data_IF_911432933571
#
_entry.id   IF_911432933571
#
_cell.length_a   1.000
_cell.length_b   1.000
_cell.length_c   1.000
_cell.angle_alpha   90.00
_cell.angle_beta   90.00
_cell.angle_gamma   90.00
#
_symmetry.space_group_name_H-M   'P 1'
#
loop_
_entity.id
_entity.type
_entity.pdbx_description
1 polymer ?
#
# COMPACT_ATOMS: atom_id res chain seq x y z
N UNK A 1 121.79 -20.99 10.26
CA UNK A 1 120.74 -20.15 10.76
C UNK A 1 120.22 -20.27 9.16
N UNK A 2 118.48 -20.57 9.73
CA UNK A 2 117.38 -19.79 8.78
C UNK A 2 116.23 -19.02 9.86
N UNK A 3 115.81 -17.87 9.35
CA UNK A 3 115.40 -16.66 9.61
C UNK A 3 113.63 -17.23 9.45
N UNK A 4 112.97 -17.16 10.55
CA UNK A 4 111.32 -17.59 10.22
C UNK A 4 111.13 -16.45 10.09
N UNK A 5 110.13 -16.79 8.99
CA UNK A 5 108.50 -15.93 8.45
C UNK A 5 106.95 -16.44 8.79
N UNK A 6 106.82 -14.94 9.46
CA UNK A 6 105.52 -15.66 10.11
C UNK A 6 104.14 -14.83 9.15
N UNK A 7 103.52 -15.78 8.25
CA UNK A 7 102.40 -15.30 8.15
C UNK A 7 101.36 -14.95 8.67
N UNK A 8 100.60 -14.06 8.61
CA UNK A 8 99.24 -13.55 9.24
C UNK A 8 97.78 -13.67 7.88
N UNK A 9 97.53 -14.31 8.31
CA UNK A 9 96.13 -15.18 7.57
C UNK A 9 95.24 -13.81 8.12
N UNK A 10 94.35 -12.75 7.44
CA UNK A 10 93.75 -11.89 7.86
C UNK A 10 92.22 -12.68 7.07
N UNK A 11 91.54 -13.05 8.03
CA UNK A 11 90.32 -13.75 7.37
C UNK A 11 89.30 -12.90 7.62
N UNK A 12 88.65 -12.21 6.06
CA UNK A 12 87.96 -11.03 5.72
C UNK A 12 86.53 -11.83 6.12
N UNK A 13 85.64 -11.47 7.13
CA UNK A 13 84.34 -11.39 7.49
C UNK A 13 83.25 -11.44 6.56
N UNK A 14 83.21 -11.43 5.49
CA UNK A 14 81.97 -10.78 4.81
C UNK A 14 80.37 -11.31 5.47
N UNK A 15 79.63 -10.77 5.97
CA UNK A 15 78.13 -10.62 6.53
C UNK A 15 77.83 -10.03 5.49
N UNK A 16 77.25 -11.38 4.76
CA UNK A 16 75.51 -11.29 4.21
C UNK A 16 74.49 -10.95 5.11
N UNK A 17 73.96 -9.50 5.03
CA UNK A 17 72.49 -9.05 5.94
C UNK A 17 71.70 -9.65 4.61
N UNK A 18 71.06 -10.90 5.58
CA UNK A 18 70.12 -11.37 4.00
C UNK A 18 68.62 -10.47 5.16
N UNK A 19 68.13 -9.53 4.01
CA UNK A 19 66.95 -8.50 4.30
C UNK A 19 65.81 -9.33 3.96
N UNK A 20 65.41 -10.07 4.75
CA UNK A 20 64.17 -11.12 5.05
C UNK A 20 62.40 -9.86 4.39
N UNK A 21 62.46 -9.29 3.16
CA UNK A 21 61.15 -8.43 2.51
C UNK A 21 59.89 -9.36 2.85
N UNK A 22 59.09 -8.80 4.35
CA UNK A 22 57.73 -9.66 4.70
C UNK A 22 56.89 -9.23 3.78
N UNK A 23 56.09 -9.53 2.77
CA UNK A 23 55.43 -9.26 1.99
C UNK A 23 54.68 -9.25 2.85
N UNK A 24 53.87 -8.65 3.23
CA UNK A 24 52.33 -8.55 4.18
C UNK A 24 51.51 -8.60 2.88
N UNK A 25 50.66 -9.85 2.65
CA UNK A 25 49.60 -10.16 1.87
C UNK A 25 48.57 -9.44 1.97
N UNK A 26 47.49 -8.83 1.56
CA UNK A 26 46.46 -8.71 2.09
C UNK A 26 45.68 -9.49 2.92
N UNK A 27 45.71 -9.09 4.59
CA UNK A 27 44.80 -9.92 5.08
C UNK A 27 43.16 -9.77 4.61
N UNK A 28 43.08 -11.57 4.04
CA UNK A 28 41.47 -11.49 3.84
C UNK A 28 40.47 -11.29 4.62
N UNK A 29 39.53 -10.15 4.43
CA UNK A 29 38.70 -9.58 5.98
C UNK A 29 38.29 -11.06 5.52
N UNK A 30 38.04 -11.74 7.18
CA UNK A 30 36.99 -12.91 7.20
C UNK A 30 35.35 -11.95 6.85
N UNK A 31 34.95 -13.12 6.34
CA UNK A 31 33.62 -13.16 5.35
C UNK A 31 32.45 -12.92 6.71
N UNK A 32 31.65 -12.05 6.70
CA UNK A 32 31.24 -11.80 8.21
C UNK A 32 29.59 -11.70 7.86
N UNK A 33 28.27 -12.96 7.75
CA UNK A 33 27.43 -13.37 7.10
C UNK A 33 26.38 -12.76 7.94
N UNK A 34 25.17 -11.76 8.12
CA UNK A 34 24.51 -11.21 8.70
C UNK A 34 24.26 -11.80 9.71
N UNK A 35 23.80 -11.28 10.97
CA UNK A 35 23.35 -12.16 12.10
C UNK A 35 22.04 -12.07 11.81
N UNK A 36 21.52 -13.23 11.87
CA UNK A 36 19.56 -13.37 11.98
C UNK A 36 19.09 -14.32 13.07
N UNK A 37 17.92 -13.78 13.77
CA UNK A 37 17.33 -14.38 14.82
C UNK A 37 16.15 -14.10 14.48
N UNK A 38 14.90 -15.57 14.13
CA UNK A 38 13.60 -15.57 14.32
C UNK A 38 13.42 -14.87 15.26
N UNK A 39 12.10 -13.99 15.56
CA UNK A 39 11.19 -13.63 16.39
C UNK A 39 10.21 -14.14 16.86
N UNK A 40 9.06 -13.72 17.24
CA UNK A 40 7.93 -14.01 17.75
C UNK A 40 7.27 -13.18 16.72
N UNK A 41 5.89 -13.82 16.17
CA UNK A 41 4.81 -13.13 15.29
C UNK A 41 4.12 -12.98 16.73
N UNK A 42 3.49 -10.74 15.74
CA UNK A 42 2.56 -10.17 16.33
C UNK A 42 1.52 -10.08 15.28
N UNK A 43 0.24 -9.37 15.91
CA UNK A 43 -0.65 -8.93 15.02
C UNK A 43 -1.19 -9.81 14.56
N UNK A 44 -1.43 -11.23 15.05
CA UNK A 44 -1.99 -12.21 14.38
C UNK A 44 -3.42 -12.59 14.15
N UNK A 45 -4.16 -12.09 13.71
CA UNK A 45 -5.73 -12.40 12.77
C UNK A 45 -5.65 -13.82 12.33
N UNK A 46 -6.76 -13.75 11.65
CA UNK A 46 -7.41 -15.07 11.13
C UNK A 46 -6.57 -15.39 9.73
N UNK A 47 -6.13 -13.98 8.87
CA UNK A 47 -5.79 -14.34 7.82
C UNK A 47 -4.21 -13.66 7.72
N UNK A 48 -3.77 -13.64 8.72
CA UNK A 48 -2.40 -12.66 8.49
C UNK A 48 -1.62 -12.35 9.78
N UNK A 49 -0.23 -12.24 9.77
CA UNK A 49 0.09 -12.29 11.25
C UNK A 49 1.85 -11.35 10.71
N UNK A 50 1.98 -10.82 11.56
CA UNK A 50 3.54 -9.67 11.43
C UNK A 50 4.66 -10.41 12.08
N UNK A 51 5.68 -11.33 10.99
CA UNK A 51 6.61 -11.93 11.57
C UNK A 51 7.74 -10.48 11.75
N UNK A 52 8.17 -11.34 12.94
CA UNK A 52 9.01 -10.25 13.45
C UNK A 52 11.04 -10.86 13.90
N UNK A 53 11.86 -10.32 13.40
CA UNK A 53 13.20 -10.68 13.88
C UNK A 53 14.01 -9.79 13.87
N UNK A 54 15.68 -10.01 14.58
CA UNK A 54 16.77 -9.51 15.16
C UNK A 54 17.92 -9.50 13.61
N UNK A 55 18.38 -8.81 12.87
CA UNK A 55 19.14 -8.88 12.24
C UNK A 55 20.62 -7.49 12.71
N UNK A 56 21.41 -8.15 12.30
CA UNK A 56 22.57 -7.22 12.48
C UNK A 56 23.33 -7.62 11.19
N UNK A 57 23.23 -6.52 10.49
CA UNK A 57 24.16 -6.40 9.38
C UNK A 57 25.49 -6.76 9.28
N UNK A 58 26.28 -6.67 10.31
CA UNK A 58 27.79 -6.45 9.84
C UNK A 58 28.63 -5.83 9.59
N UNK A 59 27.94 -4.46 9.07
CA UNK A 59 28.60 -2.81 8.65
C UNK A 59 28.41 -3.56 6.96
N UNK A 60 27.73 -4.11 6.54
CA UNK A 60 27.43 -4.30 5.44
C UNK A 60 25.77 -3.88 4.91
N UNK A 61 25.48 -3.82 3.71
CA UNK A 61 24.49 -3.64 3.24
C UNK A 61 23.72 -5.10 3.08
N UNK A 62 22.87 -5.12 3.93
CA UNK A 62 21.67 -6.63 4.13
C UNK A 62 20.23 -6.54 3.70
N UNK A 63 20.19 -7.51 2.96
CA UNK A 63 18.49 -8.15 3.06
C UNK A 63 17.67 -9.07 3.36
N UNK A 64 16.58 -9.15 3.33
CA UNK A 64 15.96 -9.53 4.32
C UNK A 64 14.52 -10.27 3.85
N UNK A 65 14.05 -11.58 3.87
CA UNK A 65 12.59 -11.69 3.76
C UNK A 65 12.33 -13.02 5.17
N UNK A 66 11.03 -13.08 5.00
CA UNK A 66 10.73 -14.35 5.81
C UNK A 66 9.99 -15.67 4.57
N UNK A 67 10.47 -16.80 5.10
CA UNK A 67 10.41 -17.83 4.56
C UNK A 67 9.27 -18.53 5.67
N UNK A 68 7.95 -19.24 4.89
CA UNK A 68 6.79 -19.61 5.65
C UNK A 68 5.91 -20.52 4.55
N UNK A 69 5.16 -21.42 5.63
CA UNK A 69 4.58 -22.78 4.83
C UNK A 69 3.78 -23.53 6.25
N UNK A 70 2.89 -23.86 5.99
CA UNK A 70 2.15 -25.57 7.20
C UNK A 70 3.15 -26.60 7.38
N UNK A 71 4.41 -26.38 6.93
CA UNK A 71 5.66 -27.48 6.96
C UNK A 71 6.16 -26.39 7.21
N UNK A 72 7.80 -27.37 7.66
CA UNK A 72 9.25 -26.59 7.81
C UNK A 72 9.37 -26.56 6.39
N UNK A 73 9.44 -27.12 5.37
CA UNK A 73 10.01 -26.87 4.17
C UNK A 73 9.51 -25.50 3.56
N UNK A 74 8.54 -25.05 4.41
CA UNK A 74 8.02 -23.33 4.29
C UNK A 74 6.94 -23.37 2.97
N UNK A 75 7.57 -23.08 1.73
CA UNK A 75 7.07 -23.26 0.08
C UNK A 75 6.38 -21.73 -0.30
N UNK A 76 6.67 -20.84 0.61
CA UNK A 76 6.44 -19.29 0.14
C UNK A 76 7.21 -18.54 0.95
N UNK A 77 7.54 -17.27 0.37
CA UNK A 77 8.12 -16.42 1.08
C UNK A 77 7.61 -14.60 1.36
N UNK A 78 8.11 -14.13 1.69
CA UNK A 78 7.45 -12.81 2.17
C UNK A 78 8.14 -11.60 0.86
N UNK A 79 7.91 -10.59 0.55
CA UNK A 79 9.04 -9.43 -0.07
C UNK A 79 10.59 -9.42 0.42
N UNK A 80 11.08 -8.92 -0.16
CA UNK A 80 12.64 -9.17 0.20
C UNK A 80 12.32 -7.59 0.70
N UNK A 81 12.90 -7.03 1.89
CA UNK A 81 13.68 -5.84 2.41
C UNK A 81 14.57 -5.60 2.61
N UNK A 82 15.21 -3.94 3.14
CA UNK A 82 16.02 -3.47 3.48
C UNK A 82 16.84 -4.20 4.81
N UNK A 83 17.49 -4.58 5.57
CA UNK A 83 18.07 -4.39 7.07
C UNK A 83 18.93 -3.33 7.19
N UNK A 84 19.23 -2.71 6.40
CA UNK A 84 20.51 -1.35 6.23
C UNK A 84 21.72 -2.03 6.26
N UNK A 85 22.79 -1.21 6.83
CA UNK A 85 23.91 -1.69 6.81
C UNK A 85 25.17 -1.04 8.18
N UNK A 86 24.51 -1.08 9.28
CA UNK A 86 24.61 -0.59 10.60
C UNK A 86 25.64 -2.43 11.31
N UNK A 87 26.42 -1.66 11.72
CA UNK A 87 27.15 -3.12 12.69
C UNK A 87 26.64 -3.10 13.93
N UNK A 88 25.26 -3.32 14.09
CA UNK A 88 24.34 -3.25 15.46
C UNK A 88 23.25 -3.95 14.88
N UNK A 89 22.67 -4.77 15.82
CA UNK A 89 21.43 -5.34 15.85
C UNK A 89 19.97 -4.61 16.02
N UNK A 90 19.48 -4.80 15.06
CA UNK A 90 17.98 -4.07 14.69
C UNK A 90 16.64 -4.89 14.69
N UNK A 91 15.43 -4.93 15.16
CA UNK A 91 14.28 -5.35 14.93
C UNK A 91 13.64 -5.06 13.45
N UNK A 92 13.26 -6.06 12.84
CA UNK A 92 12.54 -6.21 11.85
C UNK A 92 11.01 -6.46 11.65
N UNK A 93 10.21 -6.17 11.06
CA UNK A 93 9.53 -7.08 10.68
C UNK A 93 8.48 -6.74 9.33
N UNK A 94 7.84 -7.76 9.02
CA UNK A 94 6.74 -7.89 8.16
C UNK A 94 5.43 -8.65 8.03
N UNK A 95 4.52 -7.49 7.54
CA UNK A 95 3.32 -8.62 8.40
C UNK A 95 3.20 -9.36 6.35
N UNK A 96 2.55 -10.52 6.80
CA UNK A 96 2.10 -11.31 5.68
C UNK A 96 0.41 -11.63 5.97
N UNK A 97 -0.06 -11.44 4.44
CA UNK A 97 -1.11 -11.60 4.68
C UNK A 97 -1.93 -13.35 3.76
N UNK A 98 -3.34 -13.45 4.07
CA UNK A 98 -3.72 -14.15 2.63
C UNK A 98 -2.91 -15.94 3.40
N UNK A 99 -3.06 -15.67 4.74
CA UNK A 99 -3.29 -17.06 5.79
C UNK A 99 -4.49 -18.00 5.72
N UNK A 100 -4.57 -19.14 6.06
CA UNK A 100 -5.63 -19.88 6.10
C UNK A 100 -6.27 -19.82 7.91
N UNK A 101 -7.45 -19.51 8.17
CA UNK A 101 -7.72 -19.63 9.49
C UNK A 101 -7.72 -20.83 10.28
N UNK A 102 -7.02 -20.47 11.47
CA UNK A 102 -7.07 -21.45 12.59
C UNK A 102 -6.12 -22.59 12.13
N UNK A 103 -4.69 -22.14 11.47
CA UNK A 103 -3.92 -22.87 10.95
C UNK A 103 -2.17 -22.66 11.57
N UNK A 104 -1.85 -23.70 11.81
CA UNK A 104 -0.08 -23.30 12.30
C UNK A 104 0.62 -23.34 10.48
N UNK A 105 1.50 -22.20 10.94
CA UNK A 105 2.51 -21.51 9.99
C UNK A 105 3.95 -22.06 10.63
N UNK A 106 4.89 -22.44 10.15
CA UNK A 106 6.35 -22.33 10.32
C UNK A 106 6.82 -21.28 9.50
N UNK A 107 7.65 -20.70 9.84
CA UNK A 107 8.53 -19.61 9.55
C UNK A 107 9.86 -19.54 10.25
N UNK A 108 10.84 -18.59 9.13
CA UNK A 108 12.03 -18.17 9.53
C UNK A 108 12.88 -16.91 8.79
N UNK A 109 12.97 -16.24 9.37
CA UNK A 109 14.08 -14.71 8.65
C UNK A 109 15.46 -15.66 7.78
N UNK A 110 15.15 -14.89 6.73
CA UNK A 110 16.42 -15.38 5.26
C UNK A 110 17.27 -14.06 5.60
N UNK A 111 18.30 -13.36 5.62
CA UNK A 111 19.47 -12.47 5.74
C UNK A 111 20.71 -12.86 4.99
N UNK A 112 20.56 -12.01 3.68
CA UNK A 112 21.63 -11.97 2.98
C UNK A 112 22.45 -10.65 2.86
N UNK A 113 24.03 -10.73 2.88
CA UNK A 113 24.94 -9.30 2.54
C UNK A 113 25.92 -10.17 1.62
N UNK A 114 26.68 -9.00 1.09
CA UNK A 114 27.61 -9.61 0.20
C UNK A 114 29.03 -11.13 0.91
N UNK A 115 28.58 -10.96 2.10
CA UNK A 115 30.07 -12.38 2.90
C UNK A 115 28.83 -13.53 3.18
N UNK A 116 27.76 -13.23 2.89
CA UNK A 116 26.90 -14.75 2.90
C UNK A 116 25.15 -14.27 3.27
N UNK A 117 24.74 -15.61 3.50
CA UNK A 117 23.04 -15.17 4.03
C UNK A 117 23.25 -16.36 5.52
N UNK A 118 22.34 -16.02 6.41
CA UNK A 118 21.90 -16.19 7.70
C UNK A 118 21.13 -16.78 7.76
N UNK A 119 19.67 -17.97 7.99
CA UNK A 119 19.13 -18.49 8.65
C UNK A 119 18.69 -18.19 9.83
N UNK A 120 17.77 -18.04 10.47
CA UNK A 120 17.33 -18.00 11.57
C UNK A 120 16.28 -19.36 11.78
N UNK A 121 16.30 -19.45 13.27
CA UNK A 121 15.60 -20.97 13.84
C UNK A 121 14.31 -20.89 13.61
N UNK A 122 13.67 -21.98 12.81
CA UNK A 122 12.18 -22.43 12.56
C UNK A 122 11.92 -21.67 14.13
N UNK A 123 10.17 -21.02 13.80
CA UNK A 123 9.21 -20.71 14.75
C UNK A 123 8.12 -20.96 14.22
N UNK A 124 7.26 -21.36 15.20
CA UNK A 124 5.42 -21.51 14.79
C UNK A 124 4.85 -20.13 14.96
N UNK A 125 3.62 -20.08 14.58
CA UNK A 125 2.61 -19.39 14.80
C UNK A 125 1.39 -19.96 14.74
N UNK A 126 0.32 -19.53 15.37
CA UNK A 126 -0.98 -20.12 14.48
C UNK A 126 -2.07 -19.09 14.61
N UNK A 127 -2.70 -19.12 13.73
CA UNK A 127 -3.74 -17.49 12.88
C UNK A 127 -5.27 -18.17 13.83
N UNK A 128 -5.47 -16.76 13.98
CA UNK A 128 -6.74 -16.80 14.73
C UNK A 128 -7.90 -18.27 14.43
N UNK A 129 -8.69 -18.46 15.09
CA UNK A 129 -9.83 -19.45 14.55
C UNK A 129 -10.67 -18.14 14.37
N UNK A 130 -11.51 -18.42 12.85
CA UNK A 130 -12.88 -17.75 12.62
C UNK A 130 -13.94 -17.07 14.18
N UNK A 131 -13.75 -16.11 14.06
CA UNK A 131 -15.16 -16.40 15.35
C UNK A 131 -16.41 -16.74 14.84
N UNK A 132 -16.98 -17.89 15.56
CA UNK A 132 -18.41 -18.29 14.41
C UNK A 132 -19.82 -17.36 14.77
N UNK A 133 -19.25 -16.77 15.59
CA UNK A 133 -20.52 -15.07 16.02
C UNK A 133 -19.81 -14.05 15.01
N UNK A 134 -19.45 -14.11 13.97
CA UNK A 134 -18.57 -12.87 13.76
C UNK A 134 -19.79 -12.33 13.17
N UNK A 135 -19.63 -10.84 12.98
CA UNK A 135 -20.70 -9.88 11.71
C UNK A 135 -19.86 -9.40 11.07
N UNK A 136 -19.94 -9.87 9.75
CA UNK A 136 -19.10 -9.36 9.02
C UNK A 136 -19.89 -8.16 8.12
N UNK A 137 -19.22 -7.00 7.52
CA UNK A 137 -19.68 -6.29 6.58
C UNK A 137 -18.58 -5.73 5.61
N UNK A 138 -19.38 -5.84 3.87
CA UNK A 138 -18.40 -5.21 3.03
C UNK A 138 -19.19 -3.89 2.30
N UNK A 139 -18.38 -3.40 1.30
CA UNK A 139 -19.11 -2.58 0.49
C UNK A 139 -18.85 -2.74 -1.02
N UNK A 140 -19.71 -2.21 -2.11
CA UNK A 140 -19.54 -2.52 -3.43
C UNK A 140 -20.71 -1.55 -3.92
N UNK A 141 -20.21 -1.00 -4.90
CA UNK A 141 -18.86 -0.27 -5.12
C UNK A 141 -18.14 0.34 -3.89
N UNK A 142 -16.59 0.55 -4.21
CA UNK A 142 -15.47 1.57 -3.48
C UNK A 142 -14.79 2.12 -4.59
N UNK A 143 -14.53 3.46 -4.36
CA UNK A 143 -15.91 4.50 -4.21
C UNK A 143 -16.44 4.28 -4.81
N UNK A 144 -17.76 5.08 -4.78
CA UNK A 144 -18.79 5.46 -5.39
C UNK A 144 -18.95 7.27 -6.45
N UNK A 145 -19.25 7.19 -7.19
CA UNK A 145 -19.31 8.56 -7.55
C UNK A 145 -20.58 9.31 -6.95
N UNK A 146 -20.60 10.37 -6.35
CA UNK A 146 -22.08 10.97 -6.13
C UNK A 146 -22.69 10.84 -6.57
N UNK A 147 -24.10 10.68 -6.04
CA UNK A 147 -25.39 10.51 -6.52
C UNK A 147 -25.51 9.06 -6.98
N UNK A 148 -24.58 8.25 -6.57
CA UNK A 148 -25.06 6.72 -7.32
C UNK A 148 -25.16 6.21 -5.46
N UNK A 149 -25.71 5.22 -5.51
CA UNK A 149 -25.58 4.13 -4.19
C UNK A 149 -24.48 2.98 -4.09
N UNK A 150 -24.07 2.83 -2.88
CA UNK A 150 -23.49 1.37 -3.01
C UNK A 150 -24.31 0.29 -1.89
N UNK A 151 -24.26 -0.86 -2.52
CA UNK A 151 -24.96 -1.90 -1.17
C UNK A 151 -23.30 -2.19 -0.33
N UNK A 152 -24.31 -2.42 1.07
CA UNK A 152 -23.72 -2.66 1.99
C UNK A 152 -23.93 -4.37 2.43
N UNK A 153 -23.09 -5.42 2.35
CA UNK A 153 -23.90 -6.48 2.87
C UNK A 153 -22.97 -7.35 3.69
N UNK A 154 -23.25 -8.02 4.06
CA UNK A 154 -22.89 -8.81 5.15
C UNK A 154 -23.55 -9.77 5.71
N UNK A 155 -22.68 -10.52 6.63
CA UNK A 155 -23.34 -12.18 7.50
C UNK A 155 -23.10 -12.31 8.32
N UNK A 156 -24.28 -12.29 9.62
CA UNK A 156 -23.84 -12.76 10.79
C UNK A 156 -23.33 -14.69 11.42
N UNK A 157 -22.53 -14.98 10.98
CA UNK A 157 -22.26 -15.98 11.57
C UNK A 157 -22.92 -16.70 12.64
N UNK A 158 -23.02 -18.10 13.19
CA UNK A 158 -23.45 -18.43 14.02
C UNK A 158 -24.47 -19.43 14.36
N UNK A 159 -25.38 -20.11 15.50
CA UNK A 159 -25.98 -21.08 15.24
C UNK A 159 -27.67 -20.29 15.62
N UNK A 160 -27.26 -18.90 15.71
CA UNK A 160 -28.71 -18.24 15.84
C UNK A 160 -28.90 -16.76 14.89
N UNK A 161 -28.48 -17.31 13.81
CA UNK A 161 -27.87 -16.38 13.02
C UNK A 161 -29.27 -15.55 11.64
N UNK A 162 -30.37 -16.29 12.02
CA UNK A 162 -32.00 -16.14 10.67
C UNK A 162 -32.59 -15.47 11.53
N UNK A 163 -33.17 -14.07 11.67
CA UNK A 163 -34.49 -13.27 11.39
C UNK A 163 -33.63 -12.41 12.78
N UNK A 164 -32.30 -12.31 12.93
CA UNK A 164 -31.91 -11.21 13.85
C UNK A 164 -31.66 -10.07 13.08
N UNK A 165 -32.52 -9.14 14.21
CA UNK A 165 -32.51 -7.43 13.18
C UNK A 165 -31.43 -6.91 13.28
N UNK A 166 -30.76 -6.37 11.88
CA UNK A 166 -29.25 -5.50 12.07
C UNK A 166 -29.58 -4.17 11.59
N UNK A 167 -29.05 -3.41 12.15
CA UNK A 167 -28.95 -1.80 12.37
C UNK A 167 -27.80 -1.41 11.54
N UNK A 168 -28.05 -0.65 11.02
CA UNK A 168 -26.76 0.15 9.97
C UNK A 168 -26.22 1.50 10.69
N UNK A 169 -25.60 1.82 11.11
CA UNK A 169 -24.99 3.16 11.68
C UNK A 169 -23.90 3.33 11.05
N UNK A 170 -23.98 4.70 10.97
CA UNK A 170 -22.69 5.88 9.96
C UNK A 170 -22.59 6.99 10.66
N UNK A 171 -20.81 7.09 9.79
CA UNK A 171 -20.44 8.55 10.59
C UNK A 171 -19.70 8.84 9.43
N UNK A 172 -19.98 10.19 8.86
CA UNK A 172 -19.62 10.72 8.06
C UNK A 172 -17.88 11.40 8.42
N UNK A 173 -16.46 10.98 7.46
CA UNK A 173 -15.51 11.14 7.81
C UNK A 173 -14.97 12.73 8.18
N UNK A 174 -14.24 12.66 8.91
CA UNK A 174 -13.49 14.37 9.46
C UNK A 174 -14.57 14.56 10.78
N UNK A 175 -15.76 13.63 10.82
CA UNK A 175 -16.87 13.85 12.17
C UNK A 175 -15.86 13.44 13.26
N UNK A 176 -16.12 13.67 14.52
CA UNK A 176 -15.67 13.35 16.11
C UNK A 176 -17.20 13.09 16.50
N UNK A 177 -18.32 13.38 15.85
CA UNK A 177 -19.38 12.88 16.66
C UNK A 177 -19.47 10.88 16.28
N UNK A 178 -20.63 10.72 17.79
CA UNK A 178 -20.57 9.34 17.70
C UNK A 178 -21.67 8.42 16.13
N UNK A 179 -21.48 7.68 16.07
CA UNK A 179 -21.94 7.10 14.93
C UNK A 179 -23.65 7.34 14.94
N UNK A 180 -24.22 7.66 14.15
CA UNK A 180 -25.80 7.54 13.79
C UNK A 180 -26.64 6.78 13.29
N UNK A 181 -27.50 5.91 13.25
CA UNK A 181 -28.52 4.84 12.89
C UNK A 181 -28.78 5.80 11.42
N UNK A 182 -28.95 5.18 10.74
CA UNK A 182 -28.89 5.42 9.09
C UNK A 182 -30.14 4.41 8.10
N UNK A 183 -30.14 2.95 8.76
CA UNK A 183 -31.18 2.07 8.66
C UNK A 183 -31.33 0.92 9.35
N UNK A 184 -32.49 0.16 9.25
CA UNK A 184 -32.47 -0.73 9.94
C UNK A 184 -33.94 -0.37 11.42
N UNK A 185 -34.09 -1.56 11.78
CA UNK A 185 -33.09 -3.15 12.38
C UNK A 185 -34.17 -3.68 10.60
N UNK A 186 -32.92 -4.21 9.80
CA UNK A 186 -33.45 -5.49 8.77
C UNK A 186 -33.24 -6.62 9.37
N UNK A 187 -33.78 -8.24 9.39
CA UNK A 187 -33.82 -8.97 9.47
C UNK A 187 -32.85 -9.81 8.55
N UNK A 188 -31.90 -10.59 9.23
CA UNK A 188 -31.21 -11.63 8.77
C UNK A 188 -31.91 -12.68 7.67
N UNK A 189 -31.03 -13.10 6.42
CA UNK A 189 -32.33 -14.63 5.56
C UNK A 189 -31.42 -15.70 6.64
N UNK A 190 -32.31 -17.10 6.27
CA UNK A 190 -31.53 -17.96 7.00
C UNK A 190 -30.45 -18.30 7.17
N UNK A 191 -29.56 -17.95 6.26
CA UNK A 191 -27.81 -17.69 6.42
C UNK A 191 -27.03 -16.66 7.22
N UNK A 192 -28.23 -16.04 7.60
CA UNK A 192 -27.95 -14.83 8.64
C UNK A 192 -27.06 -13.56 7.77
N UNK A 193 -27.39 -13.86 6.27
CA UNK A 193 -27.09 -12.65 5.30
C UNK A 193 -28.04 -11.55 5.21
N UNK A 194 -27.60 -10.20 5.03
CA UNK A 194 -28.13 -8.67 4.90
C UNK A 194 -27.55 -7.96 4.23
N UNK A 195 -28.72 -7.18 3.87
CA UNK A 195 -27.84 -6.37 2.71
C UNK A 195 -28.06 -4.75 2.90
N UNK A 196 -28.04 -3.79 2.77
CA UNK A 196 -27.88 -2.11 2.69
C UNK A 196 -28.10 -1.53 1.38
N UNK A 197 -28.96 -0.37 1.16
CA UNK A 197 -28.83 -0.04 0.17
C UNK A 197 -28.38 1.95 0.52
N UNK A 198 -27.09 2.43 0.45
CA UNK A 198 -27.11 3.28 1.05
C UNK A 198 -26.66 4.47 -0.28
N UNK A 199 -27.20 6.00 -0.13
CA UNK A 199 -26.78 6.68 -0.65
C UNK A 199 -25.76 8.19 -0.55
N UNK A 200 -24.36 8.00 -0.02
CA UNK A 200 -23.48 8.82 1.06
C UNK A 200 -23.38 10.50 0.16
N UNK A 201 -23.88 11.00 0.50
CA UNK A 201 -23.58 12.67 0.17
C UNK A 201 -21.60 12.69 0.42
N UNK A 202 -20.96 12.07 1.68
CA UNK A 202 -19.54 12.43 1.49
C UNK A 202 -19.09 10.87 1.99
N UNK A 203 -17.72 10.80 1.71
CA UNK A 203 -16.87 9.77 2.25
C UNK A 203 -17.22 9.22 3.68
N UNK A 204 -17.97 8.06 3.95
CA UNK A 204 -18.84 7.89 5.03
C UNK A 204 -17.84 6.26 5.40
N UNK A 205 -17.97 5.93 6.74
CA UNK A 205 -17.60 4.79 7.77
C UNK A 205 -18.66 4.26 7.88
N UNK A 206 -18.95 2.86 7.92
CA UNK A 206 -20.10 2.68 8.33
C UNK A 206 -20.19 1.23 9.07
N UNK A 207 -20.79 1.04 10.19
CA UNK A 207 -20.44 -0.48 10.79
C UNK A 207 -22.00 -1.02 11.28
N UNK A 208 -22.73 -2.00 11.03
CA UNK A 208 -23.81 -2.91 11.64
C UNK A 208 -23.72 -3.28 13.25
N UNK A 209 -24.89 -3.26 13.66
CA UNK A 209 -25.15 -3.30 14.92
C UNK A 209 -26.26 -5.15 15.29
N UNK A 210 -25.96 -6.30 15.43
CA UNK A 210 -26.81 -7.31 15.59
C UNK A 210 -27.02 -7.42 16.56
N UNK A 211 -28.83 -7.24 16.80
CA UNK A 211 -29.46 -7.03 17.72
C UNK A 211 -29.67 -8.49 18.58
N UNK A 212 -28.19 -9.23 19.01
CA UNK A 212 -28.18 -10.10 19.59
C UNK A 212 -28.19 -9.85 21.33
N UNK A 213 -28.20 -11.14 21.68
CA UNK A 213 -27.92 -10.48 23.58
C UNK A 213 -26.83 -9.98 24.27
N UNK A 214 -25.86 -9.77 22.94
CA UNK A 214 -24.32 -9.25 23.84
C UNK A 214 -23.91 -7.88 22.57
N UNK A 215 -25.25 -7.94 22.01
CA UNK A 215 -24.84 -6.50 20.76
C UNK A 215 -23.72 -6.72 19.80
N UNK A 216 -23.74 -7.69 18.84
CA UNK A 216 -21.97 -7.57 18.29
C UNK A 216 -22.31 -6.95 17.15
N UNK A 217 -21.14 -6.07 17.00
CA UNK A 217 -20.70 -4.89 16.09
C UNK A 217 -19.90 -5.38 14.85
N UNK A 218 -20.03 -5.11 13.50
CA UNK A 218 -19.18 -5.22 12.64
C UNK A 218 -17.97 -4.07 13.19
N UNK A 219 -16.22 -4.74 12.35
CA UNK A 219 -15.29 -3.24 11.81
C UNK A 219 -16.24 -2.72 10.90
N UNK A 220 -15.42 -1.71 11.08
CA UNK A 220 -16.00 -0.50 10.17
C UNK A 220 -15.49 -0.91 8.96
N UNK A 221 -16.28 -0.36 7.71
CA UNK A 221 -16.30 -0.14 6.20
C UNK A 221 -16.21 1.23 5.71
N UNK A 222 -15.05 1.84 5.20
CA UNK A 222 -15.55 3.22 4.84
C UNK A 222 -15.37 3.10 2.96
N UNK A 223 -17.08 3.91 2.87
CA UNK A 223 -17.44 4.46 1.66
C UNK A 223 -16.64 5.75 1.25
N UNK A 224 -16.03 5.65 -0.25
CA UNK A 224 -15.78 6.71 -0.37
C UNK A 224 -16.43 7.21 -1.44
N UNK A 225 -16.71 8.50 -1.48
CA UNK A 225 -17.73 9.38 -2.69
C UNK A 225 -16.39 10.11 -3.43
N UNK A 226 -16.79 9.96 -4.59
CA UNK A 226 -15.58 10.77 -5.76
C UNK A 226 -16.84 11.69 -6.23
N UNK A 227 -16.10 12.98 -6.85
CA UNK A 227 -16.83 13.97 -7.06
C UNK A 227 -17.24 13.50 -9.40
N UNK A 228 -18.39 13.64 -9.25
CA UNK A 228 -18.72 12.83 -10.95
C UNK A 228 -18.44 13.78 -11.96
N UNK A 229 -17.00 13.94 -12.40
CA UNK A 229 -16.86 14.81 -13.16
C UNK A 229 -17.23 14.06 -14.97
N UNK A 230 -17.38 15.16 -15.57
CA UNK A 230 -17.91 14.86 -17.15
C UNK A 230 -17.09 16.20 -18.01
N UNK A 231 -16.28 15.43 -18.88
CA UNK A 231 -15.65 16.34 -19.84
C UNK A 231 -16.12 15.53 -21.30
N UNK A 232 -15.78 16.63 -22.00
CA UNK A 232 -16.72 16.79 -23.68
C UNK A 232 -15.74 17.82 -24.59
N UNK A 233 -15.38 17.98 -25.70
CA UNK A 233 -14.64 18.25 -26.26
C UNK A 233 -15.40 18.61 -27.37
N UNK A 234 -15.19 19.58 -28.01
CA UNK A 234 -16.25 20.41 -29.17
C UNK A 234 -15.17 19.52 -30.72
N UNK A 235 -14.22 19.68 -31.09
CA UNK A 235 -13.43 19.03 -32.06
C UNK A 235 -12.28 18.00 -31.53
N UNK A 236 -12.61 16.58 -32.26
CA UNK A 236 -11.31 15.70 -31.80
C UNK A 236 -10.65 15.47 -32.42
N UNK A 237 -10.54 15.90 -33.81
CA UNK A 237 -9.84 16.40 -35.09
C UNK A 237 -8.93 17.28 -35.45
N UNK A 238 -8.70 18.52 -34.35
CA UNK A 238 -8.21 19.56 -34.92
C UNK A 238 -6.86 19.93 -35.41
N UNK A 239 -6.60 21.14 -36.46
CA UNK A 239 -5.29 21.40 -36.93
C UNK A 239 -4.50 21.80 -35.93
N UNK A 240 -3.06 21.21 -36.04
CA UNK A 240 -2.16 22.25 -35.26
C UNK A 240 -2.23 23.27 -35.10
N UNK A 241 -2.66 23.78 -33.25
CA UNK A 241 -2.59 24.80 -32.97
C UNK A 241 -3.94 25.76 -33.11
N UNK A 242 -4.91 24.90 -33.12
CA UNK A 242 -6.61 25.00 -33.19
C UNK A 242 -7.08 25.17 -31.98
N UNK A 243 -7.91 26.29 -31.66
CA UNK A 243 -8.16 26.04 -29.94
C UNK A 243 -9.42 25.28 -30.05
N UNK A 244 -9.10 24.33 -29.28
CA UNK A 244 -10.68 23.31 -29.27
C UNK A 244 -11.26 24.09 -27.67
N UNK A 245 -12.51 23.41 -27.62
CA UNK A 245 -12.86 23.75 -26.33
C UNK A 245 -13.56 22.71 -25.81
N UNK A 246 -12.66 22.63 -24.46
CA UNK A 246 -13.24 21.46 -23.41
C UNK A 246 -14.03 21.91 -22.71
N UNK A 247 -15.12 21.36 -22.66
CA UNK A 247 -16.29 21.70 -21.52
C UNK A 247 -16.97 20.42 -20.70
N UNK A 248 -17.32 20.69 -19.84
CA UNK A 248 -17.97 19.73 -18.92
C UNK A 248 -18.74 20.39 -17.40
N UNK A 249 -19.05 19.05 -16.77
CA UNK A 249 -19.69 19.35 -15.34
C UNK A 249 -19.23 18.56 -14.21
N UNK A 250 -19.81 19.28 -13.20
CA UNK A 250 -18.50 18.59 -11.54
C UNK A 250 -20.16 18.55 -10.98
N UNK A 251 -20.07 17.22 -10.36
CA UNK A 251 -21.39 17.22 -9.22
C UNK A 251 -21.04 16.44 -8.03
N UNK A 252 -21.20 17.16 -6.84
CA UNK A 252 -21.67 18.24 -6.60
C UNK A 252 -20.36 19.06 -6.90
N UNK A 253 -20.68 20.93 -7.44
CA UNK A 253 -19.75 21.18 -7.58
C UNK A 253 -19.81 22.60 -6.55
N UNK A 254 -18.85 23.32 -6.41
CA UNK A 254 -19.26 24.91 -5.68
C UNK A 254 -18.80 25.84 -6.54
N UNK A 255 -19.59 26.98 -6.93
CA UNK A 255 -19.32 27.86 -7.84
C UNK A 255 -18.00 28.46 -7.58
N UNK A 256 -17.11 29.03 -7.98
CA UNK A 256 -15.72 30.07 -7.83
C UNK A 256 -14.40 28.73 -7.82
N UNK A 257 -14.87 27.47 -7.31
CA UNK A 257 -14.02 26.48 -7.76
C UNK A 257 -13.56 26.02 -9.03
N UNK A 258 -12.74 25.59 -8.70
CA UNK A 258 -11.82 25.17 -10.60
C UNK A 258 -11.34 23.68 -10.75
N UNK A 259 -11.77 23.11 -11.90
CA UNK A 259 -11.63 21.89 -12.42
C UNK A 259 -10.31 22.20 -13.14
N UNK A 260 -9.10 20.92 -13.11
CA UNK A 260 -7.97 20.75 -13.71
C UNK A 260 -8.34 19.90 -14.93
N UNK A 261 -7.14 20.89 -16.05
CA UNK A 261 -7.58 19.49 -17.57
C UNK A 261 -6.39 19.08 -17.75
N UNK A 262 -6.12 17.95 -17.73
CA UNK A 262 -4.47 17.34 -17.87
C UNK A 262 -4.53 16.74 -19.13
N UNK A 263 -3.50 16.59 -19.58
CA UNK A 263 -3.18 15.42 -20.74
C UNK A 263 -2.46 14.32 -20.33
N UNK A 264 -2.68 13.19 -20.51
CA UNK A 264 -1.28 12.43 -20.50
C UNK A 264 -0.48 12.49 -21.48
N UNK A 265 1.10 12.48 -20.58
CA UNK A 265 2.40 12.63 -21.34
C UNK A 265 2.43 11.23 -21.65
N UNK A 266 3.62 11.80 -23.18
CA UNK A 266 3.78 10.14 -23.80
C UNK A 266 5.13 9.26 -23.66
N UNK A 267 5.57 10.41 -22.78
CA UNK A 267 6.98 9.75 -22.48
C UNK A 267 7.09 8.99 -21.18
N UNK A 268 5.80 9.09 -20.26
CA UNK A 268 5.90 8.93 -18.50
C UNK A 268 4.74 8.04 -18.38
N UNK A 269 3.54 8.50 -19.42
CA UNK A 269 2.38 7.92 -19.06
C UNK A 269 1.86 8.65 -18.07
N UNK A 270 2.65 10.02 -17.26
CA UNK A 270 1.61 10.45 -16.03
C UNK A 270 0.89 11.67 -16.92
N UNK A 271 -0.28 11.87 -15.96
CA UNK A 271 -1.19 13.12 -16.52
C UNK A 271 -0.31 14.39 -15.70
N UNK A 272 -0.63 15.84 -17.00
CA UNK A 272 -0.09 17.26 -16.35
C UNK A 272 -1.40 18.11 -16.93
N UNK A 273 -0.85 19.08 -15.60
CA UNK A 273 -2.35 20.00 -16.02
C UNK A 273 -1.87 20.75 -17.01
N UNK A 274 -2.78 20.67 -17.87
CA UNK A 274 -2.61 22.06 -19.54
C UNK A 274 -3.37 23.62 -18.85
N UNK A 275 -4.58 23.14 -18.12
CA UNK A 275 -5.44 24.35 -18.33
C UNK A 275 -6.62 23.81 -16.75
N UNK A 276 -6.72 24.94 -16.28
CA UNK A 276 -7.81 24.83 -15.39
C UNK A 276 -8.99 25.70 -15.84
N UNK A 277 -9.92 25.20 -15.31
CA UNK A 277 -11.42 26.04 -15.67
C UNK A 277 -12.36 26.37 -14.50
N UNK A 278 -12.77 27.86 -14.05
CA UNK A 278 -13.56 27.44 -13.38
C UNK A 278 -14.95 27.14 -13.19
N UNK A 279 -15.61 26.75 -12.14
CA UNK A 279 -16.65 26.77 -11.78
C UNK A 279 -17.81 27.59 -12.12
N UNK A 280 -19.10 27.24 -12.88
CA UNK A 280 -20.01 28.18 -12.42
C UNK A 280 -20.88 27.64 -12.17
N UNK A 281 -22.23 27.99 -12.05
CA UNK A 281 -23.56 27.15 -11.33
C UNK A 281 -24.33 27.18 -12.32
N UNK A 282 -25.21 25.91 -12.71
CA UNK A 282 -26.09 26.01 -14.25
C UNK A 282 -27.17 25.57 -13.58
N UNK A 283 -27.18 24.72 -12.35
CA UNK A 283 -28.55 24.07 -12.00
C UNK A 283 -28.63 23.98 -10.49
N UNK A 284 -29.79 23.35 -9.80
CA UNK A 284 -29.79 22.26 -8.43
C UNK A 284 -30.11 21.18 -9.12
N UNK A 285 -29.86 19.80 -8.22
CA UNK A 285 -30.39 18.69 -8.02
C UNK A 285 -30.43 18.81 -6.69
N UNK A 286 -31.56 18.02 -5.85
CA UNK A 286 -31.65 18.67 -4.49
C UNK A 286 -31.24 19.13 -3.74
N UNK A 287 -31.35 20.31 -3.51
CA UNK A 287 -30.46 21.20 -2.96
C UNK A 287 -29.19 21.42 -2.95
N UNK A 288 -28.60 20.25 -4.08
CA UNK A 288 -27.33 20.38 -4.29
C UNK A 288 -26.59 21.40 -5.30
N UNK A 289 -25.71 22.50 -5.59
CA UNK A 289 -25.14 22.88 -6.91
C UNK A 289 -24.83 21.71 -7.54
N UNK A 290 -25.05 21.67 -8.88
CA UNK A 290 -24.73 21.67 -10.25
C UNK A 290 -23.75 22.50 -11.53
N UNK A 291 -22.56 22.51 -11.08
CA UNK A 291 -21.72 23.51 -12.27
C UNK A 291 -20.66 23.05 -13.27
N UNK A 292 -21.20 23.81 -14.04
CA UNK A 292 -20.08 23.52 -15.47
C UNK A 292 -18.99 24.34 -16.02
N UNK A 293 -17.93 23.83 -16.54
CA UNK A 293 -16.86 24.80 -17.31
C UNK A 293 -16.99 24.39 -18.28
N UNK A 294 -15.90 25.70 -18.58
CA UNK A 294 -15.53 25.86 -20.41
C UNK A 294 -14.38 26.29 -20.53
N UNK A 295 -13.09 26.03 -21.21
CA UNK A 295 -12.10 25.96 -21.49
C UNK A 295 -11.16 26.05 -22.67
N UNK A 296 -10.88 26.85 -23.51
CA UNK A 296 -10.59 26.84 -25.22
C UNK A 296 -8.88 26.72 -24.77
N UNK A 297 -8.66 25.77 -25.59
CA UNK A 297 -7.19 25.16 -24.91
C UNK A 297 -6.31 25.03 -26.71
N UNK A 298 -5.41 25.80 -27.05
CA UNK A 298 -4.71 25.73 -28.49
C UNK A 298 -3.98 24.13 -28.39
N UNK A 299 -4.48 23.46 -29.37
CA UNK A 299 -3.56 22.10 -29.09
C UNK A 299 -3.13 22.12 -30.34
N UNK A 300 -1.85 21.71 -29.43
CA UNK A 300 -0.54 21.82 -30.67
C UNK A 300 -0.08 20.19 -31.21
N UNK A 301 -0.68 19.41 -30.31
CA UNK A 301 -0.44 17.89 -30.25
C UNK A 301 -1.37 16.92 -29.75
N UNK A 302 -1.42 15.52 -30.26
CA UNK A 302 -2.20 14.95 -30.00
C UNK A 302 -2.38 14.29 -28.51
N UNK A 303 -3.00 14.04 -28.36
CA UNK A 303 -3.41 13.20 -26.75
C UNK A 303 -4.64 12.92 -26.13
N UNK A 304 -4.45 12.24 -24.97
CA UNK A 304 -5.18 11.92 -24.31
C UNK A 304 -5.74 12.74 -22.91
N UNK A 305 -6.58 13.28 -23.04
CA UNK A 305 -7.19 13.89 -21.97
C UNK A 305 -8.50 13.52 -21.03
N UNK A 306 -8.49 14.45 -19.89
CA UNK A 306 -9.04 13.99 -19.05
C UNK A 306 -9.35 15.44 -17.90
N UNK A 307 -10.79 15.53 -16.97
CA UNK A 307 -10.76 16.83 -16.37
C UNK A 307 -10.81 15.73 -15.09
N UNK A 308 -9.85 16.84 -13.77
CA UNK A 308 -10.01 16.26 -12.62
C UNK A 308 -10.17 17.86 -11.77
N UNK A 309 -11.31 16.85 -10.33
CA UNK A 309 -11.46 17.90 -9.63
C UNK A 309 -10.69 17.41 -8.47
N UNK A 310 -10.38 18.26 -7.68
CA UNK A 310 -9.30 17.92 -6.70
C UNK A 310 -10.26 17.23 -5.02
N UNK A 311 -9.53 16.16 -4.57
CA UNK A 311 -10.41 15.79 -3.28
C UNK A 311 -10.38 17.66 -2.05
N UNK A 312 -11.93 16.93 -1.57
CA UNK A 312 -12.56 18.17 -0.58
C UNK A 312 -12.32 17.23 0.99
N UNK A 313 -12.22 17.60 2.11
CA UNK A 313 -12.51 17.14 3.11
C UNK A 313 -13.76 16.18 3.42
N UNK A 314 -14.72 16.00 2.47
CA UNK A 314 -16.04 15.44 2.34
C UNK A 314 -15.84 14.36 1.18
N UNK A 315 -15.33 14.75 -0.04
CA UNK A 315 -15.27 14.05 -1.09
C UNK A 315 -14.12 13.76 -1.75
N UNK A 316 -13.66 12.09 -2.48
CA UNK A 316 -12.43 11.86 -2.78
C UNK A 316 -12.43 12.69 -4.22
N UNK A 317 -11.32 12.93 -4.74
CA UNK A 317 -10.88 12.89 -6.54
C UNK A 317 -11.81 12.68 -7.14
N UNK A 318 -12.41 13.25 -8.00
CA UNK A 318 -13.23 13.05 -9.13
C UNK A 318 -12.37 12.91 -10.43
N UNK A 319 -12.26 12.04 -11.40
CA UNK A 319 -11.66 11.87 -12.27
C UNK A 319 -13.02 11.69 -13.40
N UNK A 320 -12.76 12.51 -14.87
CA UNK A 320 -13.76 12.37 -16.06
C UNK A 320 -13.48 11.19 -16.70
N UNK A 321 -14.15 10.74 -17.50
CA UNK A 321 -13.79 9.64 -18.29
C UNK A 321 -12.45 10.40 -19.44
N UNK A 322 -11.54 9.38 -19.86
CA UNK A 322 -10.83 9.77 -20.64
C UNK A 322 -11.16 10.41 -22.37
N UNK A 323 -10.48 11.50 -22.64
CA UNK A 323 -11.33 11.63 -24.38
C UNK A 323 -10.14 11.87 -25.18
N UNK A 324 -9.77 11.52 -26.47
CA UNK A 324 -8.67 11.41 -27.13
C UNK A 324 -9.07 12.65 -28.17
N UNK A 325 -8.06 13.43 -28.29
CA UNK A 325 -7.79 14.79 -29.46
C UNK A 325 -6.30 13.84 -30.05
N UNK A 326 -6.88 13.82 -31.62
CA UNK A 326 -6.32 13.70 -32.35
C UNK A 326 -5.64 14.58 -33.60
N UNK A 327 -4.43 15.05 -33.39
CA UNK A 327 -4.38 15.99 -34.50
C UNK A 327 -4.52 15.46 -36.41
N UNK A 328 -5.71 16.42 -36.70
CA UNK A 328 -5.77 15.90 -38.17
C UNK A 328 -4.55 16.86 -39.36
#
# INVERSE_FOLDING_TARGET
MPTSYRVRDGLLVVAIALTILTVAGPTAALAKPPGAQTGGATNITEQSATFKASINPNGKPTQFFFEYGQTQNYGQRSPTEGAGSANRTSQVGQNVGGLRPNTQYHYRVVATNADGTTMGRDRKVMTRRPDPNALLLTETPNPVLFGHSAALTGQLRGPRNTGVGITLMARPAGSTGAYTMVAGPAPTDANGNFSFSVLPGANTAYHVVAATQRHTTSADVGVGVVFNVKLRVNDRHPHRGQAVTFSGSVFPGAAGSTVAIQRQSRSSGAYVTVASAGLTQTSELNGLPRTSFSRRIHVRRSGIYRAVMTATNDLSEGTSRRVGVHMG
#
